data_IF_760291236254
#
_entry.id   IF_760291236254
#
_cell.length_a   1.000
_cell.length_b   1.000
_cell.length_c   1.000
_cell.angle_alpha   90.00
_cell.angle_beta   90.00
_cell.angle_gamma   90.00
#
_symmetry.space_group_name_H-M   'P 1'
#
loop_
_entity.id
_entity.type
_entity.pdbx_description
1 polymer ?
#
# COMPACT_ATOMS: atom_id res chain seq x y z
N UNK A 1 2.56 1.20 11.50
CA UNK A 1 2.79 -0.04 11.63
C UNK A 1 3.59 -0.90 10.48
N UNK A 2 3.93 -2.00 10.31
CA UNK A 2 4.28 -2.86 9.42
C UNK A 2 3.27 -2.58 8.10
N UNK A 3 1.97 -3.23 8.53
CA UNK A 3 0.85 -3.35 7.21
C UNK A 3 0.74 -2.31 6.77
N UNK A 4 0.82 -0.79 7.22
CA UNK A 4 0.55 0.27 6.91
C UNK A 4 2.06 0.88 5.96
N UNK A 5 3.42 0.39 6.74
CA UNK A 5 4.17 0.31 5.73
C UNK A 5 4.67 -0.01 4.39
N UNK A 6 4.03 -1.11 4.46
CA UNK A 6 4.41 -2.02 3.20
C UNK A 6 3.51 -1.62 2.06
N UNK A 7 1.97 -1.38 2.52
CA UNK A 7 1.35 -0.95 1.83
C UNK A 7 1.51 0.36 1.23
N UNK A 8 1.88 1.24 2.05
CA UNK A 8 2.51 2.56 1.67
C UNK A 8 3.49 2.59 0.29
N UNK A 9 4.44 1.89 0.41
CA UNK A 9 5.62 1.39 -0.71
C UNK A 9 5.40 1.33 -1.89
N UNK A 10 3.95 -0.08 -1.65
CA UNK A 10 3.41 -0.03 -3.04
C UNK A 10 2.87 1.02 -4.03
N UNK A 11 2.22 2.16 -3.18
CA UNK A 11 1.97 3.35 -3.46
C UNK A 11 3.33 4.49 -4.12
N UNK A 12 4.10 4.22 -3.14
CA UNK A 12 5.48 5.33 -3.74
C UNK A 12 5.98 4.34 -5.13
N UNK A 13 6.21 2.94 -4.90
CA UNK A 13 6.99 2.06 -5.80
C UNK A 13 6.29 2.27 -7.01
N UNK A 14 5.38 2.46 -7.33
CA UNK A 14 4.00 2.28 -8.28
C UNK A 14 3.91 3.59 -9.03
N UNK A 15 3.97 4.79 -8.25
CA UNK A 15 3.16 6.09 -8.38
C UNK A 15 1.97 5.80 -8.80
N UNK A 16 1.36 5.48 -7.79
CA UNK A 16 -0.25 5.37 -7.65
C UNK A 16 -1.08 5.22 -6.02
N UNK A 17 -2.17 5.57 -5.91
CA UNK A 17 -2.77 5.58 -5.07
C UNK A 17 -3.41 4.32 -4.63
N UNK A 18 -3.15 3.95 -3.35
CA UNK A 18 -3.60 2.77 -2.57
C UNK A 18 -4.54 3.13 -1.14
N UNK A 19 -5.72 1.97 -1.89
CA UNK A 19 -6.52 1.82 -0.60
C UNK A 19 -6.49 0.45 -0.17
N UNK A 20 -6.40 0.74 1.51
CA UNK A 20 -6.23 -0.75 2.08
C UNK A 20 -7.08 -0.59 3.21
N UNK A 21 -8.14 -1.68 2.74
CA UNK A 21 -9.31 -1.76 3.91
C UNK A 21 -9.12 -2.92 5.00
N UNK A 22 -9.47 -2.71 5.76
CA UNK A 22 -9.18 -3.60 7.24
C UNK A 22 -10.74 -3.87 8.24
N UNK A 23 -10.78 -4.68 8.88
CA UNK A 23 -12.20 -4.94 9.50
C UNK A 23 -11.81 -4.77 11.14
N UNK A 24 -12.90 -4.70 11.82
CA UNK A 24 -12.88 -4.28 13.37
C UNK A 24 -13.48 -5.15 14.17
N UNK A 25 -12.84 -5.60 15.28
CA UNK A 25 -13.89 -6.16 16.59
C UNK A 25 -13.10 -7.44 16.79
N UNK A 26 -13.56 -7.67 17.61
CA UNK A 26 -13.43 -9.04 17.97
C UNK A 26 -14.29 -10.43 17.90
N UNK A 27 -13.59 -11.49 16.94
CA UNK A 27 -14.18 -12.82 16.61
C UNK A 27 -13.94 -13.78 17.72
N UNK A 28 -14.86 -14.91 17.42
CA UNK A 28 -14.47 -15.86 18.11
C UNK A 28 -13.91 -15.83 19.82
N UNK A 29 -15.00 -15.11 20.15
CA UNK A 29 -15.29 -15.38 21.67
C UNK A 29 -14.23 -14.59 22.17
N UNK A 30 -13.63 -13.39 21.65
CA UNK A 30 -12.46 -12.70 21.89
C UNK A 30 -11.04 -13.40 21.56
N UNK A 31 -11.07 -14.68 20.76
CA UNK A 31 -10.02 -15.08 20.46
C UNK A 31 -9.40 -14.60 19.24
N UNK A 32 -9.65 -13.79 18.68
CA UNK A 32 -9.58 -12.88 17.27
C UNK A 32 -9.57 -11.67 17.25
N UNK A 33 -8.83 -10.75 17.46
CA UNK A 33 -8.72 -8.97 17.28
C UNK A 33 -8.57 -8.43 15.86
N UNK A 34 -9.12 -7.97 15.49
CA UNK A 34 -8.67 -7.19 14.33
C UNK A 34 -9.11 -5.67 14.41
N UNK A 35 -7.80 -5.19 14.16
CA UNK A 35 -7.39 -3.87 14.61
C UNK A 35 -7.72 -2.77 13.73
N UNK A 36 -8.76 -2.66 11.98
CA UNK A 36 -9.32 -1.95 11.81
C UNK A 36 -7.97 -0.73 10.86
N UNK A 37 -7.87 0.24 11.10
CA UNK A 37 -7.03 1.16 10.54
C UNK A 37 -6.85 1.25 8.92
N UNK A 38 -8.06 1.39 8.57
CA UNK A 38 -8.30 1.47 6.71
C UNK A 38 -7.27 2.93 6.51
N UNK A 39 -6.99 2.91 5.04
CA UNK A 39 -6.37 4.02 5.10
C UNK A 39 -6.29 4.12 3.64
N UNK A 40 -5.90 5.12 3.04
CA UNK A 40 -5.83 6.09 1.92
C UNK A 40 -4.42 6.42 1.77
N UNK A 41 -3.56 5.59 0.79
CA UNK A 41 -1.87 6.60 0.63
C UNK A 41 -2.21 7.11 -0.57
N UNK A 42 -1.45 8.20 -1.00
CA UNK A 42 -0.83 8.97 -2.70
C UNK A 42 0.55 8.63 -2.71
N UNK A 43 0.54 8.51 -4.15
CA UNK A 43 1.63 7.80 -4.64
C UNK A 43 3.03 8.73 -4.09
N UNK A 44 3.05 9.45 -3.09
CA UNK A 44 4.58 9.84 -2.18
C UNK A 44 4.50 9.33 -0.64
N UNK A 45 3.30 8.50 -0.34
CA UNK A 45 3.09 7.60 0.85
C UNK A 45 2.53 8.99 1.71
N UNK A 46 2.14 10.08 1.84
CA UNK A 46 1.55 10.57 2.58
C UNK A 46 -0.07 9.95 2.73
N UNK A 47 -0.75 9.72 3.95
CA UNK A 47 -1.90 9.25 4.11
C UNK A 47 -2.95 10.77 3.55
N UNK A 48 -3.79 10.19 3.01
CA UNK A 48 -5.17 11.16 2.94
C UNK A 48 -5.81 11.27 3.91
N UNK A 49 -6.09 9.43 4.14
CA UNK A 49 -7.04 9.12 5.35
C UNK A 49 -6.10 7.99 6.29
N UNK A 50 -6.91 7.70 7.63
CA UNK A 50 -6.42 6.74 8.36
C UNK A 50 -7.88 6.43 9.46
N UNK A 51 -8.90 5.47 8.76
CA UNK A 51 -9.21 4.95 9.80
C UNK A 51 -9.10 4.81 11.17
N UNK A 52 -10.81 4.38 11.87
CA UNK A 52 -10.44 3.83 13.36
C UNK A 52 -9.64 2.59 13.22
N UNK A 53 -8.80 2.22 14.75
CA UNK A 53 -8.40 0.86 14.87
C UNK A 53 -9.36 -0.10 15.56
N UNK A 54 -10.70 0.49 16.05
CA UNK A 54 -11.18 0.15 16.68
C UNK A 54 -13.03 -0.16 16.15
N UNK A 55 -13.42 1.11 15.58
CA UNK A 55 -14.81 1.20 15.09
C UNK A 55 -14.80 0.87 13.48
N UNK A 56 -16.34 0.51 13.41
CA UNK A 56 -16.66 0.45 12.20
C UNK A 56 -16.74 1.77 11.72
N UNK A 57 -16.88 2.05 10.47
CA UNK A 57 -16.63 3.54 9.68
C UNK A 57 -16.96 3.31 7.99
N UNK A 58 -17.57 4.60 7.83
CA UNK A 58 -17.80 4.66 6.23
C UNK A 58 -16.54 6.16 6.19
N UNK A 59 -16.23 6.23 4.81
CA UNK A 59 -15.59 7.22 4.34
C UNK A 59 -15.52 7.06 3.10
N UNK A 60 -15.74 8.33 2.33
CA UNK A 60 -15.83 8.89 0.72
C UNK A 60 -14.53 9.90 0.49
N UNK A 61 -13.61 9.68 0.02
CA UNK A 61 -12.74 10.50 -0.44
C UNK A 61 -12.40 10.26 -2.12
N UNK A 62 -12.45 11.72 -2.51
CA UNK A 62 -12.01 11.81 -3.86
C UNK A 62 -10.59 11.74 -4.08
N UNK A 63 -10.55 10.87 -5.15
CA UNK A 63 -8.71 10.81 -5.50
C UNK A 63 -8.53 11.00 -7.17
N UNK A 64 -7.67 12.45 -7.24
CA UNK A 64 -7.34 13.30 -8.36
C UNK A 64 -6.59 12.37 -9.19
N UNK A 65 -6.70 11.39 -10.17
CA UNK A 65 -5.72 10.67 -10.84
C UNK A 65 -5.10 11.45 -11.74
N UNK A 66 -5.60 12.62 -12.22
CA UNK A 66 -5.20 13.53 -13.10
C UNK A 66 -3.19 13.34 -12.30
N UNK A 67 -3.18 13.82 -11.58
CA UNK A 67 -1.63 14.00 -10.65
C UNK A 67 -0.59 12.70 -10.95
N UNK A 68 -0.94 11.51 -11.27
CA UNK A 68 -0.27 10.46 -11.46
C UNK A 68 0.75 10.48 -12.53
N UNK A 69 0.84 11.02 -13.46
CA UNK A 69 1.76 11.33 -14.58
C UNK A 69 2.68 12.41 -13.98
N UNK A 70 2.82 13.92 -12.97
CA UNK A 70 3.07 14.06 -12.42
C UNK A 70 4.16 13.41 -10.99
N UNK A 71 3.52 12.47 -9.93
CA UNK A 71 4.28 11.26 -9.57
C UNK A 71 5.36 10.69 -10.28
N UNK A 72 4.77 10.15 -11.14
CA UNK A 72 5.74 9.27 -12.28
C UNK A 72 6.85 9.94 -12.69
N UNK A 73 6.44 11.30 -13.01
CA UNK A 73 8.06 12.10 -14.14
C UNK A 73 8.44 12.88 -12.45
N UNK A 74 7.98 12.64 -11.75
CA UNK A 74 9.12 13.58 -9.86
C UNK A 74 9.94 12.26 -10.37
N UNK A 75 9.61 11.60 -9.50
CA UNK A 75 10.17 9.60 -9.37
C UNK A 75 10.20 9.08 -10.61
N UNK A 76 10.58 8.72 -11.48
CA UNK A 76 10.42 7.88 -12.45
C UNK A 76 11.02 6.87 -12.75
N UNK A 77 10.58 5.78 -11.45
CA UNK A 77 10.89 4.31 -10.99
C UNK A 77 10.72 3.83 -12.31
N UNK A 78 9.48 3.70 -12.88
CA UNK A 78 9.16 2.78 -13.98
C UNK A 78 10.03 2.91 -15.16
N UNK A 79 10.96 3.91 -15.54
CA UNK A 79 11.79 4.53 -16.76
C UNK A 79 13.22 3.75 -16.05
N UNK A 80 13.63 3.79 -14.53
CA UNK A 80 14.41 3.66 -13.99
C UNK A 80 14.79 1.95 -13.51
N UNK A 81 13.56 1.29 -13.97
CA UNK A 81 13.35 -0.04 -13.71
C UNK A 81 14.38 -1.17 -14.53
N UNK A 82 15.09 -1.55 -13.65
CA UNK A 82 16.54 -2.98 -14.38
C UNK A 82 15.70 -4.03 -14.82
N UNK A 83 14.68 -3.99 -15.33
CA UNK A 83 14.00 -4.94 -15.81
C UNK A 83 14.93 -6.19 -16.30
N UNK A 84 16.14 -6.12 -16.87
CA UNK A 84 17.32 -6.99 -17.58
C UNK A 84 17.30 -7.78 -16.40
N UNK A 85 17.38 -7.28 -15.54
CA UNK A 85 18.25 -7.75 -14.02
C UNK A 85 17.26 -8.56 -13.15
N UNK A 86 15.94 -8.34 -13.35
CA UNK A 86 14.73 -8.92 -12.69
C UNK A 86 14.51 -10.73 -12.81
N UNK A 87 15.10 -11.12 -13.82
CA UNK A 87 14.50 -12.52 -13.83
C UNK A 87 14.84 -13.84 -12.57
N UNK A 88 15.29 -13.36 -11.82
CA UNK A 88 15.71 -14.25 -10.49
C UNK A 88 14.19 -13.99 -9.41
N UNK A 89 13.81 -12.74 -9.92
CA UNK A 89 12.82 -12.58 -8.87
C UNK A 89 11.65 -13.61 -8.47
N UNK A 90 11.35 -14.34 -9.68
CA UNK A 90 10.73 -15.61 -9.36
C UNK A 90 10.63 -16.99 -9.32
N UNK A 91 11.90 -16.74 -8.79
CA UNK A 91 12.87 -18.10 -8.15
C UNK A 91 12.28 -18.09 -6.40
N UNK A 92 11.90 -19.11 -6.05
CA UNK A 92 11.85 -19.68 -4.39
C UNK A 92 12.85 -18.55 -3.70
N UNK A 93 14.17 -18.65 -3.99
CA UNK A 93 15.14 -18.75 -3.59
C UNK A 93 16.36 -18.97 -4.37
N UNK A 94 17.73 -18.07 -4.57
CA UNK A 94 18.73 -18.35 -5.23
C UNK A 94 20.12 -18.93 -4.63
N UNK A 95 20.10 -19.97 -5.06
CA UNK A 95 21.24 -20.91 -4.32
C UNK A 95 22.31 -20.76 -5.06
N UNK A 96 23.71 -20.58 -4.14
CA UNK A 96 24.78 -20.90 -5.24
C UNK A 96 25.16 -22.42 -5.42
N UNK A 97 25.25 -22.93 -6.94
CA UNK A 97 25.66 -24.13 -7.04
C UNK A 97 27.06 -24.10 -6.63
#
# INVERSE_FOLDING_TARGET
>A
NAWQTIQKSHAIANGVHVVSVNRVGLEQEGKMKFWGGSFVANPFGSLIYKGSHENEEVSVHELDLSKTDRYRTHWPFMRDRRIDSYQQITKRYVDQD
#
